data_IF_728374875020
#
_entry.id   IF_728374875020
#
_cell.length_a   1.000
_cell.length_b   1.000
_cell.length_c   1.000
_cell.angle_alpha   90.00
_cell.angle_beta   90.00
_cell.angle_gamma   90.00
#
_symmetry.space_group_name_H-M   'P 1'
#
loop_
_entity.id
_entity.type
_entity.pdbx_description
1 polymer ?
#
# COMPACT_ATOMS: atom_id res chain seq x y z
N UNK A 1 -21.01 -28.86 47.90
CA UNK A 1 -20.64 -27.69 48.12
C UNK A 1 -18.70 -27.63 47.32
N UNK A 2 -18.73 -26.73 46.31
CA UNK A 2 -17.26 -26.17 45.88
C UNK A 2 -16.73 -27.38 44.45
N UNK A 3 -15.89 -27.10 43.65
CA UNK A 3 -15.70 -25.20 43.43
C UNK A 3 -16.39 -25.19 41.79
N UNK A 4 -16.90 -24.10 41.41
CA UNK A 4 -16.58 -23.48 40.07
C UNK A 4 -15.03 -22.90 39.61
N UNK A 5 -14.48 -23.58 39.12
CA UNK A 5 -13.38 -22.58 38.64
C UNK A 5 -13.03 -23.23 36.99
N UNK A 6 -14.27 -22.86 36.69
CA UNK A 6 -13.91 -22.71 35.00
C UNK A 6 -13.50 -20.90 34.54
N UNK A 7 -12.08 -20.85 34.84
CA UNK A 7 -11.11 -19.98 34.68
C UNK A 7 -11.73 -19.99 32.71
N UNK A 8 -12.42 -19.28 32.31
CA UNK A 8 -12.39 -18.67 31.04
C UNK A 8 -11.65 -17.61 31.14
N UNK A 9 -10.37 -18.36 30.51
CA UNK A 9 -9.15 -17.50 30.10
C UNK A 9 -10.16 -16.88 29.02
N UNK A 10 -10.95 -15.94 28.91
CA UNK A 10 -10.85 -15.09 27.61
C UNK A 10 -9.60 -15.05 26.87
N UNK A 11 -9.08 -15.45 26.60
CA UNK A 11 -8.36 -15.40 25.46
C UNK A 11 -8.98 -14.32 24.40
N UNK A 12 -8.88 -13.18 24.50
CA UNK A 12 -9.26 -11.98 23.95
C UNK A 12 -8.57 -12.53 22.24
N UNK A 13 -9.33 -13.48 21.64
CA UNK A 13 -8.94 -13.50 19.82
C UNK A 13 -9.30 -11.94 19.46
N UNK A 14 -8.08 -11.12 19.84
CA UNK A 14 -8.40 -9.79 18.45
C UNK A 14 -8.48 -10.64 17.07
N UNK A 15 -9.87 -10.59 16.90
CA UNK A 15 -10.51 -10.24 16.03
C UNK A 15 -9.74 -9.68 14.76
N UNK A 16 -8.69 -9.80 14.11
CA UNK A 16 -7.80 -9.59 13.02
C UNK A 16 -8.88 -8.88 11.66
N UNK A 17 -9.77 -8.49 12.29
CA UNK A 17 -10.63 -8.04 11.35
C UNK A 17 -10.38 -6.84 10.81
N UNK A 18 -10.05 -6.73 8.99
CA UNK A 18 -9.81 -5.59 8.31
C UNK A 18 -10.80 -4.58 8.91
N UNK A 19 -10.30 -3.27 8.15
CA UNK A 19 -11.02 -2.27 8.14
C UNK A 19 -11.32 -1.22 7.13
N UNK A 20 -12.01 -0.49 6.65
CA UNK A 20 -11.49 0.90 5.73
C UNK A 20 -11.11 1.20 5.71
N UNK A 21 -9.68 1.47 4.85
CA UNK A 21 -8.93 2.73 5.00
C UNK A 21 -7.46 1.86 5.18
N UNK A 22 -7.62 0.55 5.68
CA UNK A 22 -6.48 -0.29 5.68
C UNK A 22 -5.68 -0.58 4.16
N UNK A 23 -4.03 -0.52 5.02
CA UNK A 23 -3.40 -0.71 4.03
C UNK A 23 -2.73 -2.08 3.32
N UNK A 24 -2.41 -2.40 2.94
CA UNK A 24 -2.48 -4.26 2.18
C UNK A 24 -1.46 -3.96 1.35
N UNK A 25 -0.28 -5.10 1.57
CA UNK A 25 0.84 -5.07 0.94
C UNK A 25 0.70 -6.58 0.46
N UNK A 26 1.53 -6.74 -0.71
CA UNK A 26 2.33 -7.42 -1.18
C UNK A 26 3.50 -7.60 -2.25
N UNK A 27 3.83 -9.00 -3.04
CA UNK A 27 4.90 -8.63 -3.76
C UNK A 27 5.09 -9.72 -4.76
N UNK A 28 6.21 -10.02 -5.86
CA UNK A 28 6.24 -11.02 -6.86
C UNK A 28 5.05 -10.67 -7.94
N UNK A 29 4.48 -9.65 -7.76
CA UNK A 29 3.20 -9.56 -8.81
C UNK A 29 3.53 -9.09 -10.25
N UNK A 30 4.74 -9.18 -10.63
CA UNK A 30 5.40 -8.50 -11.73
C UNK A 30 7.10 -9.04 -12.30
N UNK A 31 7.39 -8.80 -13.07
CA UNK A 31 9.02 -8.46 -13.47
C UNK A 31 9.46 -7.45 -12.90
N UNK A 32 9.06 -6.77 -12.32
CA UNK A 32 9.34 -5.33 -11.78
C UNK A 32 9.87 -4.98 -10.47
N UNK A 33 8.68 -5.86 -10.29
CA UNK A 33 8.84 -5.87 -8.43
C UNK A 33 10.09 -6.21 -7.92
N UNK A 34 10.82 -7.30 -8.64
CA UNK A 34 12.10 -7.10 -7.95
C UNK A 34 13.46 -6.48 -7.98
N UNK A 35 13.66 -5.59 -8.97
CA UNK A 35 14.07 -3.89 -9.10
C UNK A 35 13.97 -3.52 -8.17
N UNK A 36 12.07 -2.87 -7.66
CA UNK A 36 11.74 -2.28 -6.82
C UNK A 36 12.11 -2.60 -5.15
N UNK A 37 12.05 -4.12 -4.88
CA UNK A 37 12.36 -4.73 -3.62
C UNK A 37 14.21 -4.30 -3.71
N UNK A 38 15.05 -4.87 -4.44
CA UNK A 38 16.06 -4.62 -4.59
C UNK A 38 16.72 -3.00 -4.13
N UNK A 39 15.90 -1.73 -5.24
CA UNK A 39 15.92 -0.29 -4.51
C UNK A 39 16.01 0.09 -3.24
N UNK A 40 14.88 -0.42 -3.12
CA UNK A 40 13.95 0.03 -1.49
C UNK A 40 14.17 -0.82 -0.62
N UNK A 41 15.74 -1.95 -0.19
CA UNK A 41 15.05 -2.95 0.71
C UNK A 41 14.26 -3.44 1.41
N UNK A 42 12.98 -3.31 0.57
CA UNK A 42 12.04 -3.74 1.24
C UNK A 42 11.75 -5.14 0.59
N UNK A 43 10.66 -6.01 1.27
CA UNK A 43 10.36 -7.31 0.97
C UNK A 43 8.66 -6.69 -0.63
N UNK A 44 8.33 -5.66 0.05
CA UNK A 44 7.27 -5.20 -0.82
C UNK A 44 6.94 -4.16 -1.64
N UNK A 45 6.63 -4.69 -2.79
CA UNK A 45 6.65 -4.23 -4.16
C UNK A 45 5.16 -3.29 -4.70
N UNK A 46 3.89 -3.75 -4.37
CA UNK A 46 2.99 -3.48 -4.30
C UNK A 46 2.49 -3.35 -3.13
N UNK A 47 1.62 -2.31 -2.85
CA UNK A 47 0.40 -1.57 -1.98
C UNK A 47 -0.85 -1.61 -2.78
N UNK A 48 -2.01 -1.16 -2.21
CA UNK A 48 -3.09 -0.85 -1.99
C UNK A 48 -4.36 -0.39 -0.64
N UNK A 49 -4.95 0.37 -0.45
CA UNK A 49 -6.19 0.43 -0.24
C UNK A 49 -7.09 -0.10 -0.11
N UNK A 50 -7.99 -0.78 1.37
CA UNK A 50 -8.90 -1.89 1.83
C UNK A 50 -10.51 -0.70 2.06
N UNK A 51 -11.26 -1.15 0.74
CA UNK A 51 -12.53 -0.53 1.26
C UNK A 51 -13.92 -1.68 0.86
N UNK A 52 -14.72 -1.50 1.74
CA UNK A 52 -15.62 -2.31 1.13
C UNK A 52 -16.83 -1.67 0.39
N UNK A 53 -17.49 -2.99 -0.45
CA UNK A 53 -18.85 -2.23 -1.28
C UNK A 53 -19.67 -3.53 -0.75
N UNK A 54 -20.80 -3.42 -0.11
CA UNK A 54 -21.39 -3.76 0.81
C UNK A 54 -20.84 -5.07 1.90
N UNK A 55 -20.73 -6.24 1.39
CA UNK A 55 -20.22 -7.23 2.35
C UNK A 55 -18.60 -8.01 1.93
N UNK A 56 -18.70 -7.40 0.34
CA UNK A 56 -17.23 -7.65 -0.08
C UNK A 56 -16.00 -6.40 0.45
N UNK A 57 -14.74 -7.37 0.33
CA UNK A 57 -13.25 -6.37 0.56
C UNK A 57 -13.21 -6.16 -1.13
N UNK A 58 -12.82 -4.87 -1.44
CA UNK A 58 -11.91 -4.80 -2.48
C UNK A 58 -10.79 -3.74 -2.35
N UNK A 59 -9.49 -4.20 -2.84
CA UNK A 59 -8.74 -3.60 -2.50
C UNK A 59 -8.57 -2.43 -4.03
N UNK A 60 -8.18 -0.72 -3.35
CA UNK A 60 -7.97 0.15 -4.59
C UNK A 60 -6.67 0.34 -4.78
N UNK A 61 -6.44 0.03 -6.11
CA UNK A 61 -4.78 -0.13 -6.39
C UNK A 61 -4.72 0.37 -7.94
N UNK A 62 -3.10 0.79 -8.32
CA UNK A 62 -2.65 1.24 -9.52
C UNK A 62 -1.93 -0.23 -10.28
N UNK A 63 -2.65 -0.76 -10.75
CA UNK A 63 -1.34 -2.04 -11.60
C UNK A 63 -1.66 -1.91 -12.91
N UNK A 64 -2.29 -0.95 -13.81
CA UNK A 64 -2.89 -0.87 -14.95
C UNK A 64 -4.15 -1.71 -15.29
N UNK A 65 -5.09 -0.72 -15.33
CA UNK A 65 -5.18 0.90 -14.72
C UNK A 65 -5.03 0.60 -13.51
N UNK A 66 -5.61 2.05 -12.62
CA UNK A 66 -6.24 2.00 -11.53
C UNK A 66 -7.47 1.00 -11.41
N UNK A 67 -8.39 0.47 -10.19
CA UNK A 67 -9.03 -0.02 -10.24
C UNK A 67 -9.33 -1.03 -8.70
N UNK A 68 -10.26 -1.16 -8.77
CA UNK A 68 -10.68 -1.76 -7.69
C UNK A 68 -10.61 -3.40 -7.75
N UNK A 69 -10.00 -4.12 -7.21
CA UNK A 69 -9.76 -5.56 -7.02
C UNK A 69 -10.35 -6.41 -5.94
N UNK A 70 -11.23 -7.42 -6.11
CA UNK A 70 -11.67 -7.73 -5.09
C UNK A 70 -10.38 -8.75 -4.33
N UNK A 71 -10.73 -8.53 -2.52
CA UNK A 71 -9.54 -9.15 -2.11
C UNK A 71 -9.25 -10.36 -2.04
N UNK A 72 -9.67 -11.52 -2.49
CA UNK A 72 -9.63 -13.14 -2.82
C UNK A 72 -8.66 -12.86 -4.38
N UNK A 73 -9.50 -11.86 -5.53
CA UNK A 73 -8.12 -12.07 -6.46
C UNK A 73 -7.06 -11.24 -6.96
N UNK A 74 -7.26 -10.37 -5.41
CA UNK A 74 -5.74 -9.59 -5.73
C UNK A 74 -4.85 -10.45 -4.89
N UNK A 75 -4.89 -11.30 -3.90
CA UNK A 75 -4.12 -11.87 -3.12
C UNK A 75 -3.43 -13.02 -3.29
N UNK A 76 -4.83 -13.60 -4.82
CA UNK A 76 -4.07 -14.61 -5.58
C UNK A 76 -2.71 -14.20 -6.32
N UNK A 77 -2.52 -13.25 -6.73
CA UNK A 77 -1.47 -12.60 -7.68
C UNK A 77 -0.11 -12.32 -6.99
N UNK A 78 -0.05 -12.29 -5.38
CA UNK A 78 1.17 -12.40 -4.51
C UNK A 78 1.38 -13.95 -3.79
N UNK A 79 0.72 -14.75 -4.70
CA UNK A 79 0.86 -16.37 -4.00
C UNK A 79 0.15 -16.40 -2.47
N UNK A 80 -1.19 -15.39 -2.25
CA UNK A 80 -1.21 -15.06 -1.20
C UNK A 80 -0.68 -14.43 0.10
N UNK A 81 0.71 -14.66 0.19
CA UNK A 81 1.02 -13.78 1.29
C UNK A 81 0.83 -12.52 0.87
N UNK A 82 0.37 -12.06 2.00
CA UNK A 82 0.01 -10.37 2.49
C UNK A 82 -0.27 -10.17 3.89
N UNK A 83 0.61 -8.58 3.69
CA UNK A 83 0.48 -7.94 5.36
C UNK A 83 -0.29 -6.53 5.36
N UNK A 84 -1.59 -6.50 6.22
CA UNK A 84 -1.96 -5.01 6.29
C UNK A 84 -1.94 -4.40 7.56
N UNK A 85 -1.76 -3.32 7.17
CA UNK A 85 -1.43 -1.94 8.19
C UNK A 85 -2.28 -1.36 8.22
N UNK A 86 -2.63 -0.57 9.89
CA UNK A 86 -3.80 0.11 9.89
C UNK A 86 -3.36 1.68 10.24
N UNK A 87 -3.73 2.99 10.64
CA UNK A 87 -3.52 3.51 11.28
C UNK A 87 -3.66 3.50 12.61
N UNK A 88 -2.47 3.73 13.39
CA UNK A 88 -2.52 3.77 14.48
C UNK A 88 -3.82 4.38 15.39
N UNK A 89 -3.54 5.45 15.17
CA UNK A 89 -4.68 7.09 15.15
C UNK A 89 -6.27 6.41 14.81
N UNK A 90 -6.46 5.44 14.05
CA UNK A 90 -8.02 4.78 13.52
C UNK A 90 -8.90 5.09 13.92
N UNK A 91 -8.85 5.61 15.36
CA UNK A 91 -10.49 6.53 15.82
C UNK A 91 -10.29 7.82 14.56
N UNK A 92 -9.72 8.17 14.24
CA UNK A 92 -9.81 9.34 12.77
C UNK A 92 -10.02 8.63 11.87
N UNK A 93 -10.19 7.82 11.39
CA UNK A 93 -10.89 7.19 10.04
C UNK A 93 -12.44 6.69 11.13
N UNK A 94 -12.89 7.78 10.29
CA UNK A 94 -14.82 8.03 10.82
C UNK A 94 -15.33 7.16 9.24
N UNK A 95 -16.27 6.89 9.45
CA UNK A 95 -17.37 7.16 7.84
C UNK A 95 -17.20 8.41 7.29
N UNK A 96 -17.46 9.37 7.87
CA UNK A 96 -16.99 10.58 6.61
C UNK A 96 -15.81 10.75 6.31
N UNK A 97 -14.48 10.63 7.22
CA UNK A 97 -13.31 10.21 6.43
C UNK A 97 -12.88 9.41 5.08
N UNK A 98 -13.83 7.74 5.41
CA UNK A 98 -13.57 7.18 4.39
C UNK A 98 -14.39 7.28 3.28
N UNK A 99 -15.68 7.93 3.66
CA UNK A 99 -16.14 8.68 2.07
C UNK A 99 -15.38 9.63 1.65
N UNK A 100 -14.60 10.39 2.45
CA UNK A 100 -13.94 11.26 1.71
C UNK A 100 -12.81 10.62 0.97
N UNK A 101 -11.83 8.99 1.42
CA UNK A 101 -10.87 8.55 0.87
C UNK A 101 -11.54 8.09 0.01
N UNK A 102 -12.66 7.87 -0.09
CA UNK A 102 -13.35 7.14 -1.59
C UNK A 102 -13.44 7.84 -2.47
N UNK A 103 -13.63 9.14 -2.28
CA UNK A 103 -14.18 10.18 -3.32
C UNK A 103 -12.94 10.75 -3.77
N UNK A 104 -11.65 10.83 -2.88
CA UNK A 104 -10.41 10.89 -3.42
C UNK A 104 -9.70 10.06 -4.71
N UNK A 105 -9.64 8.50 -4.03
CA UNK A 105 -9.24 7.31 -4.63
C UNK A 105 -10.28 7.28 -5.97
N UNK A 106 -11.53 7.83 -6.42
CA UNK A 106 -12.43 8.09 -7.49
C UNK A 106 -11.76 8.45 -8.49
N UNK A 107 -11.19 9.64 -8.06
CA UNK A 107 -10.39 10.69 -8.81
C UNK A 107 -9.41 10.19 -10.09
N UNK A 108 -8.92 8.96 -9.50
CA UNK A 108 -7.39 8.50 -10.35
C UNK A 108 -7.90 7.48 -10.69
N UNK A 109 -8.85 6.44 -10.63
CA UNK A 109 -10.16 5.22 -11.19
C UNK A 109 -9.89 5.35 -12.90
N UNK A 110 -9.37 4.08 -13.41
CA UNK A 110 -9.03 4.23 -15.12
C UNK A 110 -7.81 4.58 -15.32
N UNK A 111 -7.39 5.74 -14.64
CA UNK A 111 -5.75 6.23 -15.00
C UNK A 111 -4.67 5.03 -15.49
N UNK A 112 -4.09 5.38 -16.24
CA UNK A 112 -3.04 4.29 -16.77
C UNK A 112 -1.93 4.63 -15.10
N UNK A 113 -1.69 3.15 -14.85
CA UNK A 113 0.08 3.18 -14.38
C UNK A 113 1.04 4.04 -14.68
N UNK A 114 1.46 4.51 -13.43
CA UNK A 114 2.67 5.30 -14.10
C UNK A 114 3.96 4.71 -13.70
N UNK A 115 4.54 3.98 -14.74
CA UNK A 115 5.71 3.38 -14.99
C UNK A 115 6.80 4.50 -14.89
N UNK A 116 6.79 5.52 -14.75
CA UNK A 116 8.26 6.97 -14.67
C UNK A 116 7.99 7.30 -13.42
N UNK A 117 7.34 6.82 -12.01
CA UNK A 117 7.52 7.26 -10.81
C UNK A 117 7.60 9.04 -10.81
N UNK A 118 6.23 9.68 -11.65
CA UNK A 118 6.52 11.30 -11.49
C UNK A 118 5.62 11.07 -10.15
N UNK A 119 5.67 12.70 -10.10
CA UNK A 119 4.94 13.11 -8.86
C UNK A 119 3.26 14.10 -9.53
N UNK A 120 3.22 13.90 -10.26
CA UNK A 120 1.91 14.11 -11.12
C UNK A 120 0.65 13.42 -10.85
N UNK A 121 -0.51 13.93 -11.59
CA UNK A 121 -1.97 13.68 -11.29
C UNK A 121 -2.20 12.60 -12.47
N UNK A 122 -1.46 12.58 -13.69
CA UNK A 122 -1.91 12.21 -14.53
C UNK A 122 -2.20 10.81 -15.18
N UNK A 123 -0.98 10.33 -14.27
CA UNK A 123 -0.62 8.77 -14.26
C UNK A 123 -0.25 8.19 -12.55
N UNK A 124 -0.68 7.37 -12.28
CA UNK A 124 -0.32 7.20 -10.68
C UNK A 124 0.24 5.63 -10.17
N UNK A 125 1.24 5.45 -9.88
CA UNK A 125 1.87 4.25 -9.46
C UNK A 125 0.93 3.83 -8.03
N UNK A 126 1.39 2.39 -7.66
CA UNK A 126 1.04 1.66 -6.44
C UNK A 126 0.66 2.37 -5.07
N UNK A 127 1.95 2.98 -4.42
CA UNK A 127 2.39 3.70 -3.00
C UNK A 127 1.62 5.19 -3.32
N UNK A 128 1.88 5.66 -4.30
CA UNK A 128 1.17 7.17 -4.60
C UNK A 128 -0.07 7.64 -4.46
N UNK A 129 -0.49 5.89 -5.00
CA UNK A 129 -2.17 6.31 -4.76
C UNK A 129 -2.39 6.14 -3.35
N UNK A 130 -2.06 5.40 -2.36
CA UNK A 130 -2.23 5.20 -1.36
C UNK A 130 -2.05 6.20 -0.60
N UNK A 131 -0.72 7.32 -0.50
CA UNK A 131 -0.19 8.28 0.03
C UNK A 131 -0.93 9.21 -0.54
N UNK A 132 -1.48 9.56 -1.38
CA UNK A 132 -2.40 10.80 -2.37
C UNK A 132 -3.48 10.87 -1.43
N UNK A 133 -4.41 9.53 -1.32
CA UNK A 133 -5.81 9.08 -0.41
C UNK A 133 -5.43 9.83 1.13
N UNK A 134 -4.23 9.79 1.56
CA UNK A 134 -4.06 9.93 3.23
C UNK A 134 -3.96 11.37 3.22
N UNK A 135 -3.00 11.61 2.48
CA UNK A 135 -2.92 13.40 2.53
C UNK A 135 -3.64 13.90 2.08
N UNK A 136 -4.32 13.70 1.45
CA UNK A 136 -5.38 14.70 0.41
C UNK A 136 -6.80 14.94 1.58
N UNK A 137 -7.17 13.56 2.09
CA UNK A 137 -8.43 13.64 3.53
C UNK A 137 -8.16 13.70 4.57
N UNK A 138 -6.82 13.52 5.41
CA UNK A 138 -6.73 13.39 6.84
C UNK A 138 -5.50 14.46 6.89
N UNK A 139 -4.60 15.03 6.01
CA UNK A 139 -3.20 15.57 6.06
C UNK A 139 -2.25 14.45 6.92
N UNK A 140 -2.34 13.63 6.31
CA UNK A 140 -1.12 12.20 6.48
C UNK A 140 -0.52 11.82 6.16
N UNK A 141 0.72 11.64 6.14
CA UNK A 141 1.88 11.21 5.35
C UNK A 141 2.38 9.74 6.11
N UNK A 142 1.63 8.86 5.55
CA UNK A 142 1.77 7.92 5.52
C UNK A 142 3.06 6.91 5.52
N UNK A 143 4.00 7.58 5.07
CA UNK A 143 5.54 7.13 4.37
C UNK A 143 6.45 8.44 3.86
N UNK A 144 7.11 8.39 4.28
CA UNK A 144 8.30 9.35 4.18
C UNK A 144 8.60 9.61 2.33
N UNK A 145 8.25 10.65 1.70
CA UNK A 145 9.08 10.80 0.30
C UNK A 145 10.27 10.79 0.45
N UNK A 146 11.05 10.24 -0.65
CA UNK A 146 12.41 10.06 -0.43
C UNK A 146 12.57 10.75 -2.24
N UNK A 147 13.48 11.33 -2.53
CA UNK A 147 14.03 11.65 -3.68
C UNK A 147 14.66 10.32 -4.58
N UNK A 148 14.59 10.21 -5.77
CA UNK A 148 15.12 8.97 -6.18
C UNK A 148 16.69 8.34 -5.77
N UNK A 149 17.43 9.32 -5.62
CA UNK A 149 18.60 9.12 -5.43
C UNK A 149 19.23 8.02 -4.09
N UNK A 150 18.49 8.77 -3.21
CA UNK A 150 18.23 8.14 -1.98
C UNK A 150 17.82 6.28 -1.66
N UNK A 151 17.61 6.18 -2.79
CA UNK A 151 17.36 4.24 -3.12
C UNK A 151 18.53 3.43 -3.76
N UNK A 152 18.29 2.60 -3.41
CA UNK A 152 20.07 1.66 -3.90
C UNK A 152 20.14 1.59 -5.29
N UNK A 153 20.30 2.32 -6.20
CA UNK A 153 20.48 2.63 -7.37
C UNK A 153 21.34 1.39 -8.28
N UNK A 154 22.48 0.76 -6.97
CA UNK A 154 23.58 0.48 -7.69
C UNK A 154 23.55 -0.99 -8.04
N UNK A 155 22.58 -2.21 -7.93
CA UNK A 155 22.36 -2.88 -8.27
C UNK A 155 22.08 -3.13 -9.69
N UNK A 156 22.75 -3.73 -10.55
CA UNK A 156 22.75 -4.55 -12.20
C UNK A 156 21.34 -4.43 -12.37
N UNK A 157 20.25 -5.29 -12.05
CA UNK A 157 18.48 -5.28 -12.35
C UNK A 157 18.15 -3.53 -12.48
N UNK A 158 18.77 -3.20 -11.05
CA UNK A 158 18.41 -1.41 -10.96
C UNK A 158 18.74 -0.65 -12.59
N UNK A 159 19.86 -0.71 -12.19
CA UNK A 159 20.65 0.20 -13.07
C UNK A 159 20.08 0.16 -14.58
N UNK A 160 19.08 -1.11 -15.07
CA UNK A 160 18.92 -1.88 -16.24
C UNK A 160 17.40 -1.40 -16.32
N UNK A 161 16.80 -1.53 -15.47
CA UNK A 161 15.16 -0.86 -15.59
C UNK A 161 15.43 0.46 -15.02
N UNK A 162 16.13 1.71 -14.65
CA UNK A 162 16.41 3.02 -14.84
C UNK A 162 16.24 2.72 -16.37
N UNK A 163 17.38 2.89 -16.82
CA UNK A 163 17.54 2.55 -18.06
C UNK A 163 16.73 2.60 -19.40
N UNK A 164 15.89 1.52 -18.97
CA UNK A 164 15.00 0.75 -19.89
C UNK A 164 13.66 2.10 -20.02
N UNK A 165 13.67 2.30 -18.73
CA UNK A 165 12.39 3.37 -18.36
C UNK A 165 13.01 5.19 -18.46
N UNK A 166 13.77 5.90 -18.47
CA UNK A 166 13.94 6.80 -18.18
C UNK A 166 15.55 7.06 -19.16
N UNK A 167 16.13 6.17 -19.71
CA UNK A 167 17.02 6.53 -21.23
C UNK A 167 18.34 6.80 -19.97
N UNK A 168 18.91 8.15 -20.63
CA UNK A 168 19.85 9.03 -19.91
C UNK A 168 19.61 10.02 -19.22
N UNK A 169 18.30 10.38 -19.02
CA UNK A 169 17.65 11.36 -18.20
C UNK A 169 17.03 10.78 -16.88
N UNK A 170 17.38 10.41 -16.04
CA UNK A 170 17.27 9.91 -14.62
C UNK A 170 17.10 10.35 -13.69
N UNK A 171 15.69 10.93 -13.30
CA UNK A 171 14.93 11.78 -11.88
C UNK A 171 15.56 12.02 -10.69
N UNK A 172 16.90 11.60 -10.59
CA UNK A 172 17.19 11.56 -9.43
C UNK A 172 16.91 12.40 -8.44
N UNK A 173 16.54 13.72 -8.18
CA UNK A 173 15.70 14.60 -7.84
C UNK A 173 14.19 14.09 -7.46
N UNK A 174 13.25 13.54 -8.46
CA UNK A 174 12.58 13.09 -8.09
C UNK A 174 11.39 12.53 -6.96
N UNK A 175 10.74 13.31 -5.99
CA UNK A 175 10.00 12.88 -4.92
C UNK A 175 9.37 11.71 -4.86
N UNK A 176 9.50 10.61 -4.51
CA UNK A 176 8.82 9.22 -4.57
C UNK A 176 8.78 8.60 -3.29
N UNK A 177 7.55 7.90 -2.81
CA UNK A 177 6.91 6.89 -1.92
C UNK A 177 7.52 5.82 -2.25
N UNK A 178 7.77 4.58 -1.53
CA UNK A 178 8.00 2.77 -2.30
C UNK A 178 6.77 2.73 -1.51
N UNK A 179 6.45 1.24 -1.73
CA UNK A 179 5.62 0.71 -0.98
C UNK A 179 6.17 0.29 0.87
N UNK A 180 7.54 -0.01 0.06
CA UNK A 180 8.56 0.05 1.39
C UNK A 180 8.50 1.04 2.61
N UNK A 181 8.34 2.65 2.11
CA UNK A 181 8.42 3.74 2.69
C UNK A 181 7.18 3.54 3.52
N UNK A 182 6.74 3.40 3.36
CA UNK A 182 5.01 3.21 3.86
C UNK A 182 4.60 2.14 4.85
N UNK A 183 5.22 0.97 4.24
CA UNK A 183 5.10 -0.16 5.15
C UNK A 183 6.12 0.04 6.59
N UNK A 184 7.04 0.48 6.46
CA UNK A 184 7.91 1.30 7.77
C UNK A 184 7.31 2.17 8.57
N UNK A 185 6.28 2.90 8.23
CA UNK A 185 5.98 4.07 8.76
C UNK A 185 5.31 4.10 9.76
N UNK A 186 6.12 4.56 11.02
CA UNK A 186 6.00 4.65 12.67
C UNK A 186 4.42 4.62 12.97
N UNK A 187 3.57 5.56 11.92
CA UNK A 187 2.17 5.64 12.10
C UNK A 187 1.18 4.79 11.87
N UNK A 188 1.68 3.81 11.67
CA UNK A 188 1.31 2.31 11.08
C UNK A 188 1.15 0.92 12.32
N UNK A 189 0.67 0.27 12.28
CA UNK A 189 0.64 -1.18 12.89
C UNK A 189 -0.40 -2.08 12.00
N UNK A 190 0.81 -3.35 12.38
CA UNK A 190 0.04 -4.32 11.91
C UNK A 190 -0.73 -5.33 12.01
N UNK A 191 -2.17 -5.72 11.78
CA UNK A 191 -3.24 -6.09 11.80
C UNK A 191 -3.93 -7.16 11.42
N UNK A 192 -2.83 -7.91 10.17
CA UNK A 192 -2.91 -9.03 9.49
C UNK A 192 -1.61 -9.28 9.20
N UNK A 193 -1.21 -10.80 9.07
CA UNK A 193 -0.23 -11.02 8.97
C UNK A 193 -0.22 -12.70 7.78
N UNK A 194 -0.19 -12.85 6.62
CA UNK A 194 -0.55 -13.65 6.04
C UNK A 194 0.22 -14.51 5.10
#
# INVERSE_FOLDING_TARGET
MLAIRLFLLLCLAQNKELAEGDIIFQSNISPQCKAIELATHSKYSHCGILFKKGQDWYVWEAVQPVMQTRLEEWTLRGNKHFVVKRLIADSLITTAVIKKMQDAGSKYMGKNYDSYFEWSDDRIYCSELVWKIYKETMDIEVGKRNPLRSYDLSHPLVKATLKERYGKNIPLEEMMVSPGDIFESPLLKTVVSQ
#
